data_IF_443370601514
#
_entry.id   IF_443370601514
#
_cell.length_a   1.000
_cell.length_b   1.000
_cell.length_c   1.000
_cell.angle_alpha   90.00
_cell.angle_beta   90.00
_cell.angle_gamma   90.00
#
_symmetry.space_group_name_H-M   'P 1'
#
loop_
_entity.id
_entity.type
_entity.pdbx_description
1 polymer ?
#
# COMPACT_ATOMS: atom_id res chain seq x y z
N UNK A 1 -9.90 8.38 17.50
CA UNK A 1 -10.07 7.61 16.92
C UNK A 1 -10.64 7.49 15.41
N UNK A 2 -10.61 8.93 15.03
CA UNK A 2 -10.81 9.00 13.39
C UNK A 2 -9.99 9.62 12.94
N UNK A 3 -8.57 9.67 13.15
CA UNK A 3 -7.27 10.10 12.38
C UNK A 3 -7.32 9.70 11.10
N UNK A 4 -6.67 8.44 11.65
CA UNK A 4 -6.08 7.20 10.39
C UNK A 4 -6.68 7.26 9.45
N UNK A 5 -8.46 7.21 9.53
CA UNK A 5 -9.59 6.78 8.20
C UNK A 5 -9.33 8.13 8.02
N UNK A 6 -9.30 9.48 8.09
CA UNK A 6 -8.85 10.60 7.23
C UNK A 6 -7.80 10.60 6.77
N UNK A 7 -6.45 10.47 7.29
CA UNK A 7 -4.87 10.18 6.93
C UNK A 7 -4.87 9.34 5.70
N UNK A 8 -5.61 8.25 5.57
CA UNK A 8 -5.94 7.12 4.72
C UNK A 8 -6.50 7.82 3.50
N UNK A 9 -7.50 8.44 3.91
CA UNK A 9 -8.54 8.93 2.88
C UNK A 9 -8.06 10.13 2.00
N UNK A 10 -6.96 10.80 2.65
CA UNK A 10 -6.28 12.16 2.13
C UNK A 10 -5.05 11.67 0.92
N UNK A 11 -4.52 10.37 1.39
CA UNK A 11 -2.98 9.66 0.56
C UNK A 11 -3.37 9.08 -0.50
N UNK A 12 -5.04 8.70 -0.83
CA UNK A 12 -4.89 8.23 -1.97
C UNK A 12 -5.15 8.50 -2.95
N UNK A 13 -3.82 8.53 -4.22
CA UNK A 13 -4.09 8.88 -5.18
C UNK A 13 -4.66 8.97 -6.08
N UNK A 14 -5.10 9.92 -6.90
CA UNK A 14 -5.99 9.42 -8.29
C UNK A 14 -5.77 8.49 -9.16
N UNK A 15 -6.36 7.59 -9.30
CA UNK A 15 -6.21 6.16 -9.81
C UNK A 15 -6.00 4.57 -9.10
N UNK A 16 -5.64 4.79 -8.19
CA UNK A 16 -5.54 3.70 -7.38
C UNK A 16 -6.98 4.20 -6.50
N UNK A 17 -7.79 2.93 -5.95
CA UNK A 17 -9.02 2.54 -5.26
C UNK A 17 -8.79 1.32 -4.08
N UNK A 18 -9.09 2.01 -2.88
CA UNK A 18 -8.72 1.41 -1.77
C UNK A 18 -10.28 0.04 -2.13
N UNK A 19 -10.43 -1.38 -1.66
CA UNK A 19 -11.27 -1.96 -1.85
C UNK A 19 -11.03 -2.83 -0.46
N UNK A 20 -10.40 -2.87 0.09
CA UNK A 20 -10.05 -3.25 1.70
C UNK A 20 -9.42 -2.93 2.28
N UNK A 21 -9.84 -2.09 3.48
CA UNK A 21 -8.77 -2.24 4.69
C UNK A 21 -9.05 -2.61 5.91
N UNK A 22 -7.70 -3.61 6.28
CA UNK A 22 -7.86 -4.24 7.72
C UNK A 22 -6.70 -3.90 8.31
N UNK A 23 -7.07 -3.51 9.89
CA UNK A 23 -6.26 -2.89 10.56
C UNK A 23 -6.37 -4.34 11.89
N UNK A 24 -4.72 -5.09 12.04
CA UNK A 24 -4.96 -5.55 13.14
C UNK A 24 -3.43 -5.18 14.10
N UNK A 25 -4.14 -4.77 15.19
CA UNK A 25 -3.67 -4.22 16.26
C UNK A 25 -2.33 -3.20 15.81
N UNK A 26 -1.29 -3.38 15.52
CA UNK A 26 -0.10 -2.39 14.69
C UNK A 26 0.00 -2.80 13.38
N UNK A 27 -0.64 -3.81 12.28
CA UNK A 27 -0.15 -4.03 11.19
C UNK A 27 -1.82 -3.92 10.66
N UNK A 28 -1.34 -2.78 9.22
CA UNK A 28 -2.24 -2.10 8.64
C UNK A 28 -2.42 -3.26 7.24
N UNK A 29 -3.41 -3.88 6.68
CA UNK A 29 -3.10 -4.42 5.00
C UNK A 29 -4.43 -3.52 4.12
N UNK A 30 -3.75 -3.06 3.25
CA UNK A 30 -4.50 -2.07 2.35
C UNK A 30 -4.49 -3.58 1.10
N UNK A 31 -5.55 -3.50 0.62
CA UNK A 31 -6.19 -4.31 -0.93
C UNK A 31 -6.88 -3.33 -1.79
N UNK A 32 -6.71 -3.23 -2.98
CA UNK A 32 -7.13 -2.28 -3.82
C UNK A 32 -7.25 -2.54 -5.37
N UNK A 33 -7.63 -1.84 -5.87
CA UNK A 33 -6.94 -1.84 -7.77
C UNK A 33 -6.20 -0.40 -8.38
N UNK A 34 -5.13 -0.97 -8.89
CA UNK A 34 -4.81 0.54 -9.43
C UNK A 34 -5.20 0.60 -10.94
N UNK A 35 -5.08 1.44 -11.73
CA UNK A 35 -4.94 1.52 -13.06
C UNK A 35 -3.40 1.71 -13.69
N UNK A 36 -2.53 1.73 -13.02
CA UNK A 36 -1.20 0.89 -13.29
C UNK A 36 -0.31 0.26 -12.78
N UNK A 37 0.82 -0.44 -13.06
CA UNK A 37 1.63 -0.88 -11.72
C UNK A 37 2.50 0.32 -11.46
N UNK A 38 3.01 1.64 -11.87
CA UNK A 38 3.66 2.42 -11.55
C UNK A 38 2.61 3.40 -10.72
N UNK A 39 1.01 3.27 -10.71
CA UNK A 39 0.13 3.97 -9.86
C UNK A 39 0.56 3.32 -8.47
N UNK A 40 0.87 1.80 -8.57
CA UNK A 40 0.74 1.12 -7.27
C UNK A 40 2.28 2.08 -6.32
N UNK A 41 3.79 1.70 -7.30
CA UNK A 41 4.38 2.13 -6.94
C UNK A 41 4.91 3.83 -6.44
N UNK A 42 4.22 4.44 -6.95
CA UNK A 42 3.72 6.12 -6.61
C UNK A 42 3.03 5.81 -4.96
N UNK A 43 2.01 5.48 -4.95
CA UNK A 43 1.55 5.08 -3.64
C UNK A 43 2.31 4.71 -2.79
N UNK A 44 2.87 3.44 -3.09
CA UNK A 44 3.73 2.61 -1.98
C UNK A 44 5.05 3.77 -1.39
N UNK A 45 5.31 4.90 -2.49
CA UNK A 45 6.54 5.80 -1.83
C UNK A 45 5.65 7.26 -1.41
N UNK A 46 4.40 7.25 -1.39
CA UNK A 46 3.45 8.71 -0.59
C UNK A 46 3.63 7.93 0.46
N UNK A 47 3.28 6.81 1.03
CA UNK A 47 3.41 5.82 2.37
C UNK A 47 4.11 5.87 3.04
N UNK A 48 5.79 5.35 2.45
CA UNK A 48 7.16 5.58 3.16
C UNK A 48 7.39 7.16 3.43
N UNK A 49 6.72 8.43 2.48
CA UNK A 49 7.36 9.58 3.06
C UNK A 49 5.94 9.55 4.44
N UNK A 50 4.73 9.36 4.78
CA UNK A 50 4.17 9.46 6.02
C UNK A 50 5.19 9.06 7.53
N UNK A 51 5.02 10.51 8.12
CA UNK A 51 5.43 10.09 9.93
C UNK A 51 4.83 9.35 10.83
N UNK A 52 3.43 8.96 9.88
CA UNK A 52 2.73 8.04 11.12
C UNK A 52 2.17 6.48 10.45
N UNK A 53 2.94 6.19 9.14
CA UNK A 53 3.26 4.80 8.53
C UNK A 53 4.14 4.35 7.81
N UNK A 54 4.54 3.18 8.27
CA UNK A 54 5.64 2.84 7.91
C UNK A 54 5.82 2.18 6.53
N UNK A 55 7.06 2.00 6.16
CA UNK A 55 7.56 1.60 4.93
C UNK A 55 6.16 0.24 4.23
N UNK A 56 5.33 0.58 3.19
CA UNK A 56 4.45 -0.84 2.79
C UNK A 56 5.33 -1.57 2.41
N UNK A 57 5.14 -2.98 2.08
CA UNK A 57 5.45 -3.78 1.89
C UNK A 57 4.81 -4.08 0.31
N UNK A 58 4.49 -4.44 -0.63
CA UNK A 58 3.74 -5.19 -1.37
C UNK A 58 3.87 -6.76 -1.13
N UNK A 59 2.76 -7.45 -0.93
CA UNK A 59 2.40 -8.61 -0.63
C UNK A 59 2.15 -9.20 -2.06
N UNK A 60 0.92 -8.86 -2.69
CA UNK A 60 0.74 -9.21 -3.80
C UNK A 60 0.04 -7.86 -5.27
N UNK A 61 0.61 -8.38 -6.12
CA UNK A 61 0.02 -7.65 -7.41
C UNK A 61 -0.44 -8.50 -8.60
N UNK A 62 -1.49 -8.41 -9.19
CA UNK A 62 -2.05 -8.95 -10.37
C UNK A 62 -2.31 -7.98 -11.15
N UNK A 63 -1.92 -8.11 -12.20
CA UNK A 63 -2.15 -7.37 -13.34
C UNK A 63 -3.28 -8.18 -14.27
N UNK A 64 -4.84 -7.03 -14.19
CA UNK A 64 -5.71 -7.89 -14.84
C UNK A 64 -5.62 -6.92 -15.81
N UNK A 65 -6.84 -7.12 -16.80
CA UNK A 65 -7.31 -6.35 -18.16
C UNK A 65 -8.82 -6.67 -18.65
N UNK A 66 -9.43 -5.25 -18.07
CA UNK A 66 -10.89 -5.50 -18.20
C UNK A 66 -11.53 -4.60 -18.98
N UNK A 67 -12.44 -4.24 -19.83
CA UNK A 67 -12.67 -3.82 -20.60
C UNK A 67 -11.59 -2.90 -21.86
N UNK A 68 -10.79 -3.76 -21.82
CA UNK A 68 -9.08 -3.21 -23.02
C UNK A 68 -8.33 -2.43 -22.18
N UNK A 69 -8.46 -1.81 -21.16
CA UNK A 69 -7.87 -0.84 -19.95
C UNK A 69 -7.25 -2.19 -18.68
N UNK A 70 -5.57 -1.74 -18.58
CA UNK A 70 -5.06 -2.78 -17.77
C UNK A 70 -5.31 -1.96 -16.28
N UNK A 71 -5.61 -2.46 -15.41
CA UNK A 71 -5.43 -2.60 -14.08
C UNK A 71 -4.43 -3.75 -13.51
N UNK A 72 -4.51 -3.16 -12.08
CA UNK A 72 -3.45 -3.81 -10.94
C UNK A 72 -3.86 -4.00 -9.83
N UNK A 73 -4.41 -5.11 -9.71
CA UNK A 73 -5.03 -5.49 -7.92
C UNK A 73 -3.54 -5.33 -6.78
N UNK A 74 -3.80 -4.76 -6.03
CA UNK A 74 -2.25 -4.69 -5.08
C UNK A 74 -2.93 -5.41 -3.70
N UNK A 75 -2.01 -5.65 -2.73
CA UNK A 75 -2.21 -5.75 -1.62
C UNK A 75 -1.01 -4.91 -1.18
N UNK A 76 -0.63 -4.40 -0.17
CA UNK A 76 -0.37 -3.77 0.54
C UNK A 76 0.24 -4.30 2.35
N UNK A 77 0.73 -4.40 2.80
CA UNK A 77 1.33 -4.36 4.20
C UNK A 77 1.97 -3.74 5.09
N UNK A 78 1.37 -2.67 5.62
CA UNK A 78 2.23 -1.50 6.51
C UNK A 78 2.30 -2.04 7.79
N UNK A 79 2.75 -0.72 8.73
CA UNK A 79 2.31 -0.71 10.08
C UNK A 79 2.30 0.37 10.36
N UNK A 80 1.35 0.94 11.90
CA UNK A 80 1.59 1.92 12.38
C UNK A 80 2.55 2.29 13.02
N UNK A 81 3.77 3.59 12.94
CA UNK A 81 4.37 3.90 13.41
C UNK A 81 3.63 4.71 14.24
N UNK A 82 3.70 4.05 15.66
CA UNK A 82 3.37 4.98 16.83
C UNK A 82 4.61 6.05 17.43
N UNK A 83 5.09 7.10 17.55
CA UNK A 83 6.20 7.49 17.58
C UNK A 83 6.72 7.60 19.10
N UNK A 84 7.35 6.01 19.59
CA UNK A 84 8.05 6.36 20.66
C UNK A 84 8.98 5.73 20.27
N UNK A 85 10.26 6.49 19.69
CA UNK A 85 11.77 6.58 19.82
C UNK A 85 11.96 5.26 19.47
N UNK A 86 11.94 4.18 18.37
CA UNK A 86 12.42 3.30 17.99
C UNK A 86 12.91 3.44 16.32
N UNK A 87 14.26 3.16 16.34
CA UNK A 87 14.90 3.11 14.55
C UNK A 87 14.42 2.07 13.92
N UNK A 88 14.37 2.09 12.87
CA UNK A 88 14.53 1.76 11.48
C UNK A 88 14.18 0.19 11.40
N UNK A 89 13.30 -0.18 10.58
CA UNK A 89 13.75 -1.42 9.37
C UNK A 89 12.81 -1.28 8.34
N UNK A 90 13.22 -0.73 7.57
CA UNK A 90 12.96 -1.53 6.20
C UNK A 90 13.10 -2.78 5.83
N UNK A 91 11.80 -3.18 5.79
CA UNK A 91 11.86 -4.88 4.97
C UNK A 91 11.28 -4.58 3.76
N UNK A 92 12.22 -4.49 3.12
CA UNK A 92 11.87 -4.50 0.95
C UNK A 92 11.91 -6.05 1.37
N UNK A 93 10.37 -6.29 0.24
CA UNK A 93 10.60 -7.61 0.26
C UNK A 93 10.05 -7.64 -1.03
N UNK A 94 10.69 -7.08 -2.57
CA UNK A 94 11.02 -7.30 -3.80
C UNK A 94 11.39 -8.69 -3.62
N UNK A 95 10.54 -9.73 -4.24
CA UNK A 95 11.18 -11.21 -4.39
C UNK A 95 9.89 -11.81 -5.48
N UNK A 96 10.30 -11.85 -6.55
CA UNK A 96 9.51 -12.78 -7.53
C UNK A 96 8.81 -12.39 -8.33
N UNK A 97 9.35 -11.29 -9.55
CA UNK A 97 9.32 -11.63 -10.48
C UNK A 97 10.00 -13.00 -11.20
N UNK A 98 9.48 -13.85 -11.46
CA UNK A 98 9.74 -14.99 -12.27
C UNK A 98 8.88 -16.33 -12.24
N UNK A 99 8.45 -16.00 -13.52
CA UNK A 99 7.66 -17.36 -14.44
C UNK A 99 8.33 -17.67 -15.23
N UNK A 100 8.30 -19.13 -15.37
CA UNK A 100 9.34 -19.77 -16.60
C UNK A 100 8.32 -19.87 -17.87
#
# INVERSE_FOLDING_TARGET
>A
MVKLFDAVAETVPEGVSLTSFQQKERALTFSGTARSNARVSNYMKRMERSEVISPPALTVIETRTRDGQRYADFQLKASQIVVADDEAEGAAAASKGGKP
#
